data_IF_628233271129
#
_entry.id   IF_628233271129
#
_cell.length_a   1.000
_cell.length_b   1.000
_cell.length_c   1.000
_cell.angle_alpha   90.00
_cell.angle_beta   90.00
_cell.angle_gamma   90.00
#
_symmetry.space_group_name_H-M   'P 1'
#
loop_
_entity.id
_entity.type
_entity.pdbx_description
1 polymer ?
#
# COMPACT_ATOMS: atom_id res chain seq x y z
N UNK A 1 26.00 -8.63 -9.55
CA UNK A 1 26.06 -7.69 -8.58
C UNK A 1 24.75 -6.49 -9.48
N UNK A 2 23.24 -6.69 -7.97
CA UNK A 2 22.04 -5.30 -8.80
C UNK A 2 22.90 -4.03 -8.63
N UNK A 3 22.46 -3.42 -10.36
CA UNK A 3 22.84 -1.78 -10.24
C UNK A 3 21.49 -1.15 -10.75
N UNK A 4 21.34 0.21 -10.50
CA UNK A 4 20.17 1.13 -11.24
C UNK A 4 19.71 0.48 -12.19
N UNK A 5 20.55 0.52 -13.40
CA UNK A 5 20.43 -0.12 -14.44
C UNK A 5 19.95 -1.22 -15.04
N UNK A 6 20.72 -2.41 -14.05
CA UNK A 6 20.29 -3.63 -14.53
C UNK A 6 19.11 -4.18 -13.95
N UNK A 7 18.65 -3.17 -12.59
CA UNK A 7 17.51 -3.87 -11.88
C UNK A 7 16.60 -3.01 -12.89
N UNK A 8 16.43 -1.63 -13.74
CA UNK A 8 15.57 -1.06 -14.93
C UNK A 8 15.40 -2.19 -15.76
N UNK A 9 16.48 -2.56 -15.91
CA UNK A 9 16.44 -3.05 -17.44
C UNK A 9 15.40 -4.52 -17.00
N UNK A 10 16.44 -5.26 -15.58
CA UNK A 10 15.41 -6.21 -15.34
C UNK A 10 13.86 -6.42 -15.42
N UNK A 11 13.31 -4.71 -14.94
CA UNK A 11 11.96 -4.53 -14.75
C UNK A 11 10.99 -3.96 -16.17
N UNK A 12 12.25 -3.77 -17.18
CA UNK A 12 11.43 -3.33 -18.63
C UNK A 12 11.52 -4.63 -19.06
N UNK A 13 12.68 -5.71 -19.15
CA UNK A 13 12.20 -6.73 -19.63
C UNK A 13 11.29 -7.87 -19.51
N UNK A 14 10.85 -7.78 -18.25
CA UNK A 14 9.75 -9.02 -17.35
C UNK A 14 8.49 -8.24 -17.12
N UNK A 15 8.12 -6.78 -16.96
CA UNK A 15 7.20 -5.68 -16.95
C UNK A 15 6.07 -5.64 -18.14
N UNK A 16 7.59 -5.20 -19.66
CA UNK A 16 7.12 -4.84 -20.73
C UNK A 16 6.26 -3.70 -20.38
N UNK A 17 4.75 -3.45 -20.94
CA UNK A 17 4.19 -2.61 -21.52
C UNK A 17 3.10 -2.21 -20.21
N UNK A 18 3.69 -3.23 -19.04
CA UNK A 18 2.37 -2.95 -17.87
C UNK A 18 3.22 -1.50 -17.23
N UNK A 19 1.90 -0.79 -16.57
CA UNK A 19 2.34 0.09 -15.49
C UNK A 19 2.35 -0.54 -14.39
N UNK A 20 3.93 -0.49 -13.69
CA UNK A 20 4.18 -0.41 -12.12
C UNK A 20 3.39 0.35 -11.19
N UNK A 21 2.87 -0.62 -10.27
CA UNK A 21 2.47 0.36 -9.06
C UNK A 21 2.68 -0.43 -7.60
N UNK A 22 3.37 0.42 -7.09
CA UNK A 22 3.13 0.09 -5.42
C UNK A 22 2.36 0.32 -4.61
N UNK A 23 1.86 -0.46 -3.85
CA UNK A 23 0.40 -0.71 -2.91
C UNK A 23 1.30 -0.67 -1.81
N UNK A 24 1.08 0.48 -0.64
CA UNK A 24 1.38 0.09 0.97
C UNK A 24 0.56 0.92 1.61
N UNK A 25 0.55 0.61 3.05
CA UNK A 25 0.10 1.86 3.73
C UNK A 25 0.23 2.82 4.27
N UNK A 26 1.83 2.77 4.31
CA UNK A 26 2.74 3.90 4.76
C UNK A 26 3.50 4.07 3.32
N UNK A 27 3.38 6.04 2.96
CA UNK A 27 3.86 6.72 2.02
C UNK A 27 5.41 6.76 2.35
N UNK A 28 6.43 6.87 1.36
CA UNK A 28 8.19 6.89 1.01
C UNK A 28 8.16 8.32 1.36
N UNK A 29 7.57 9.77 1.37
CA UNK A 29 7.58 10.91 1.58
C UNK A 29 6.58 11.73 2.38
N UNK A 30 6.74 11.89 3.94
CA UNK A 30 5.59 12.64 4.54
C UNK A 30 5.88 14.51 4.14
N UNK A 31 4.86 14.98 4.01
CA UNK A 31 5.20 16.73 4.31
C UNK A 31 4.49 17.06 5.72
N UNK A 32 5.35 17.79 6.34
CA UNK A 32 4.87 18.26 7.63
C UNK A 32 4.94 19.62 7.83
N UNK A 33 4.31 20.63 8.56
CA UNK A 33 4.52 21.87 8.97
C UNK A 33 5.48 22.07 9.81
N UNK A 34 6.55 22.68 10.01
CA UNK A 34 7.65 22.85 10.61
C UNK A 34 7.94 24.73 10.56
N UNK A 35 7.71 25.04 11.91
CA UNK A 35 7.81 26.69 11.67
C UNK A 35 7.22 27.62 11.19
N UNK A 36 6.04 26.93 10.67
CA UNK A 36 5.23 27.56 9.35
C UNK A 36 5.68 27.45 8.42
N UNK A 37 6.42 26.96 7.73
CA UNK A 37 6.96 26.40 6.31
C UNK A 37 6.41 24.77 6.18
N UNK A 38 6.15 24.64 4.92
CA UNK A 38 6.21 23.32 4.46
C UNK A 38 7.70 22.51 4.28
N UNK A 39 7.73 20.98 5.48
CA UNK A 39 8.69 20.64 5.07
C UNK A 39 8.72 19.18 4.87
N UNK A 40 9.63 18.31 4.41
CA UNK A 40 9.67 17.05 3.82
C UNK A 40 10.61 16.20 4.67
N UNK A 41 9.94 14.94 5.22
CA UNK A 41 10.74 13.25 5.71
C UNK A 41 10.41 12.62 5.08
N UNK A 42 11.34 11.51 4.91
CA UNK A 42 11.64 10.37 3.91
C UNK A 42 11.06 9.33 5.44
N UNK A 43 9.73 8.56 4.63
CA UNK A 43 9.52 7.59 6.07
C UNK A 43 10.28 6.37 6.11
N UNK A 44 10.29 6.41 7.63
CA UNK A 44 11.43 5.22 8.22
C UNK A 44 10.61 3.76 7.84
N UNK A 45 11.09 3.31 7.26
CA UNK A 45 10.73 1.77 7.31
C UNK A 45 11.37 0.64 6.11
N UNK A 46 11.49 -0.92 6.46
CA UNK A 46 11.90 -1.66 5.39
C UNK A 46 11.20 -1.33 4.38
N UNK A 47 9.80 -1.28 3.99
CA UNK A 47 8.98 -1.48 2.69
C UNK A 47 9.60 -0.23 1.91
N UNK A 48 10.05 0.95 2.57
CA UNK A 48 10.64 1.96 1.92
C UNK A 48 11.73 2.33 1.84
N UNK A 49 12.68 1.59 2.41
CA UNK A 49 13.86 1.55 2.42
C UNK A 49 14.47 1.13 0.52
N UNK A 50 13.59 -0.97 0.92
CA UNK A 50 13.80 -1.53 0.04
C UNK A 50 12.85 -1.45 -1.42
N UNK A 51 12.04 -0.58 -1.70
CA UNK A 51 11.12 -0.19 -2.85
C UNK A 51 11.60 0.83 -3.43
N UNK A 52 11.97 2.11 -2.77
CA UNK A 52 12.31 3.71 -2.91
C UNK A 52 13.10 3.61 -4.25
N UNK A 53 14.05 2.90 -3.97
CA UNK A 53 15.12 2.79 -5.08
C UNK A 53 14.30 1.58 -6.73
N UNK A 54 14.05 1.03 -6.69
CA UNK A 54 13.56 0.56 -7.73
C UNK A 54 12.38 1.17 -7.69
N UNK A 55 11.63 2.07 -7.70
CA UNK A 55 10.63 2.98 -7.98
C UNK A 55 11.10 4.18 -8.43
N UNK A 56 12.55 4.89 -7.99
CA UNK A 56 13.30 5.77 -8.42
C UNK A 56 13.87 4.88 -9.91
N UNK A 57 14.27 4.02 -9.95
CA UNK A 57 14.45 3.18 -11.29
C UNK A 57 13.77 3.33 -12.30
N UNK A 58 12.58 3.00 -12.00
CA UNK A 58 11.34 2.74 -13.12
C UNK A 58 10.32 3.52 -13.59
N UNK A 59 10.37 4.63 -12.43
CA UNK A 59 9.28 6.00 -12.65
C UNK A 59 8.13 5.79 -12.90
N UNK A 60 7.68 4.55 -12.04
CA UNK A 60 6.65 4.19 -11.73
C UNK A 60 5.23 4.59 -10.88
N UNK A 61 4.16 3.80 -10.31
CA UNK A 61 3.20 4.92 -9.00
C UNK A 61 3.87 4.26 -7.79
N UNK A 62 3.35 5.31 -6.89
CA UNK A 62 3.12 4.85 -5.04
C UNK A 62 1.65 5.35 -5.48
N UNK A 63 0.79 3.87 -4.61
CA UNK A 63 -0.33 4.99 -3.83
C UNK A 63 -0.05 3.94 -2.28
N UNK A 64 -0.11 5.19 -1.80
CA UNK A 64 -0.15 5.33 -0.56
C UNK A 64 -0.98 5.50 0.70
N UNK A 65 -1.67 5.42 2.04
CA UNK A 65 -2.34 6.65 2.66
C UNK A 65 -1.21 7.54 2.96
N UNK A 66 -1.64 9.23 3.00
CA UNK A 66 -1.28 10.13 2.95
C UNK A 66 -1.36 10.35 4.84
N UNK A 67 -0.31 10.55 5.83
CA UNK A 67 -0.27 10.89 6.80
C UNK A 67 0.44 12.17 7.56
N UNK A 68 0.59 13.01 6.85
CA UNK A 68 1.67 14.25 6.93
C UNK A 68 0.63 15.71 6.73
N UNK A 69 0.42 16.18 8.05
CA UNK A 69 -0.29 17.42 8.28
C UNK A 69 -0.40 18.25 7.25
N UNK A 70 0.78 18.44 6.26
CA UNK A 70 0.71 19.19 5.14
C UNK A 70 0.56 18.33 3.78
N UNK A 71 0.38 17.16 3.76
CA UNK A 71 0.59 16.56 2.83
C UNK A 71 -1.17 16.87 1.50
N UNK A 72 -1.51 17.26 2.27
CA UNK A 72 -3.08 17.81 1.26
C UNK A 72 -2.29 19.30 0.22
N UNK A 73 -1.89 19.89 1.27
CA UNK A 73 -1.31 21.40 0.83
C UNK A 73 -0.46 20.82 -1.02
N UNK A 74 0.29 19.82 -0.68
CA UNK A 74 1.69 19.29 -1.79
C UNK A 74 0.79 18.77 -2.65
N UNK A 75 -0.24 18.25 -3.12
CA UNK A 75 -0.76 17.07 -3.71
C UNK A 75 -1.62 18.36 -5.42
N UNK A 76 -1.01 17.62 -6.15
CA UNK A 76 -2.71 18.25 -7.37
C UNK A 76 -3.96 17.76 -7.15
N UNK A 77 -4.90 18.23 -7.92
CA UNK A 77 -6.06 17.47 -8.49
C UNK A 77 -6.67 16.73 -8.29
N UNK A 78 -5.84 15.41 -8.47
CA UNK A 78 -5.99 14.47 -8.41
C UNK A 78 -5.23 13.57 -7.13
N UNK A 79 -4.69 14.44 -6.12
CA UNK A 79 -3.90 14.19 -5.05
C UNK A 79 -2.92 13.18 -5.54
N UNK A 80 -2.02 13.61 -6.32
CA UNK A 80 -0.52 13.51 -6.77
C UNK A 80 0.44 14.21 -6.14
N UNK A 81 1.72 13.65 -6.32
CA UNK A 81 2.69 14.57 -5.87
C UNK A 81 4.49 13.96 -6.73
N UNK A 82 4.88 15.05 -7.25
CA UNK A 82 5.96 13.98 -7.57
C UNK A 82 7.00 14.42 -6.64
N UNK A 83 7.96 12.80 -6.40
CA UNK A 83 9.08 12.59 -5.20
C UNK A 83 10.21 11.51 -5.98
N UNK A 84 11.23 12.01 -5.20
CA UNK A 84 11.38 12.74 -3.89
C UNK A 84 11.47 14.82 -4.22
N UNK A 85 10.86 15.56 -3.51
CA UNK A 85 10.25 16.74 -3.39
C UNK A 85 11.76 17.44 -4.52
N UNK A 86 13.12 16.79 -3.58
CA UNK A 86 14.20 17.79 -4.20
C UNK A 86 14.88 17.16 -5.71
N UNK A 87 14.47 16.22 -5.89
CA UNK A 87 14.87 15.50 -7.57
C UNK A 87 13.35 14.23 -7.94
N UNK A 88 12.42 15.07 -8.29
CA UNK A 88 10.92 14.15 -8.76
C UNK A 88 11.74 13.12 -9.66
N UNK A 89 11.25 11.85 -9.57
CA UNK A 89 11.74 10.34 -10.01
C UNK A 89 10.50 9.67 -10.51
N UNK A 90 9.39 9.60 -9.65
CA UNK A 90 8.19 8.78 -9.81
C UNK A 90 7.14 10.09 -9.04
N UNK A 91 5.74 9.16 -9.21
CA UNK A 91 4.67 9.66 -8.63
C UNK A 91 4.20 8.99 -7.60
N UNK A 92 3.92 9.75 -6.41
CA UNK A 92 3.02 9.33 -5.41
C UNK A 92 1.56 9.70 -5.49
N UNK A 93 0.67 8.89 -5.11
CA UNK A 93 -0.96 9.28 -5.48
C UNK A 93 -1.37 8.68 -3.34
N UNK A 94 -1.86 9.70 -2.98
CA UNK A 94 -2.65 9.81 -1.67
C UNK A 94 -4.02 9.41 -1.67
N UNK A 95 -4.07 7.90 -0.48
CA UNK A 95 -5.22 8.11 -0.42
C UNK A 95 -5.31 8.68 0.94
N UNK A 96 -6.43 9.54 0.96
CA UNK A 96 -6.80 9.92 2.07
C UNK A 96 -7.73 9.14 3.28
N UNK A 97 -7.84 9.01 4.49
CA UNK A 97 -8.23 8.28 5.33
C UNK A 97 -9.04 9.00 6.29
N UNK A 98 -10.00 9.13 7.21
CA UNK A 98 -10.73 9.61 8.29
C UNK A 98 -10.12 8.97 9.25
N UNK A 99 -10.03 9.74 10.77
CA UNK A 99 -9.94 9.10 11.46
C UNK A 99 -10.74 7.97 12.03
N UNK A 100 -12.14 7.80 12.05
CA UNK A 100 -12.46 6.25 11.69
C UNK A 100 -12.14 5.60 10.90
N UNK A 101 -11.55 6.10 10.04
CA UNK A 101 -11.07 4.98 9.28
C UNK A 101 -9.74 4.58 9.39
N UNK A 102 -9.08 5.42 9.91
CA UNK A 102 -7.31 4.83 10.37
C UNK A 102 -7.51 4.38 11.75
N UNK A 103 -8.51 4.72 12.74
CA UNK A 103 -8.87 3.85 13.90
C UNK A 103 -9.40 2.33 13.95
N UNK A 104 -10.91 2.49 13.16
CA UNK A 104 -10.81 0.85 12.66
C UNK A 104 -10.23 0.18 12.06
N UNK A 105 -9.68 0.45 10.91
CA UNK A 105 -8.51 -0.42 9.41
C UNK A 105 -7.31 -0.77 10.29
N UNK A 106 -6.61 0.43 10.86
CA UNK A 106 -5.09 0.69 10.81
C UNK A 106 -4.79 -0.14 12.11
N UNK A 107 -5.50 1.01 13.23
CA UNK A 107 -5.59 0.44 14.74
C UNK A 107 -6.27 -0.83 15.11
N UNK A 108 -7.40 -0.95 14.76
CA UNK A 108 -8.33 -1.98 14.79
C UNK A 108 -7.50 -3.51 13.93
N UNK A 109 -8.52 -3.42 12.93
CA UNK A 109 -8.70 -4.82 12.29
C UNK A 109 -7.15 -5.33 11.81
N UNK A 110 -6.34 -4.46 11.53
CA UNK A 110 -4.62 -4.59 10.98
C UNK A 110 -4.19 -4.83 12.23
N UNK A 111 -3.99 -4.10 13.37
CA UNK A 111 -3.28 -4.26 14.50
C UNK A 111 -3.63 -4.68 15.50
N UNK A 112 -5.08 -5.16 15.72
CA UNK A 112 -5.32 -5.59 16.78
C UNK A 112 -5.97 -7.62 16.35
N UNK A 113 -6.19 -7.38 14.79
CA UNK A 113 -6.22 -8.80 14.40
C UNK A 113 -5.35 -9.26 13.64
N UNK A 114 -4.90 -8.69 12.61
CA UNK A 114 -3.98 -9.32 11.90
C UNK A 114 -2.43 -9.39 11.93
N UNK A 115 -2.16 -8.31 13.05
CA UNK A 115 -0.83 -8.34 13.26
C UNK A 115 -0.79 -9.22 14.60
N UNK A 116 -1.18 -9.30 15.70
CA UNK A 116 -1.02 -10.53 16.75
C UNK A 116 -1.46 -12.12 16.27
N UNK A 117 -2.75 -12.33 15.24
CA UNK A 117 -2.55 -13.37 14.56
C UNK A 117 -1.51 -13.53 14.09
N UNK A 118 -0.67 -13.09 13.44
CA UNK A 118 0.51 -13.57 12.65
C UNK A 118 1.80 -13.79 13.64
N UNK A 119 2.15 -13.00 13.93
CA UNK A 119 2.93 -13.28 14.93
C UNK A 119 3.35 -14.24 16.48
N UNK A 120 1.72 -15.14 16.19
CA UNK A 120 1.30 -15.67 17.61
C UNK A 120 1.75 -14.90 18.97
N UNK A 121 1.00 -13.58 18.70
CA UNK A 121 1.71 -12.93 20.07
C UNK A 121 1.45 -13.66 20.71
N UNK A 122 1.20 -13.38 22.53
CA UNK A 122 1.05 -13.00 23.54
C UNK A 122 -0.30 -12.48 23.98
N UNK A 123 -0.46 -11.31 23.29
CA UNK A 123 -1.65 -10.62 22.64
C UNK A 123 -3.03 -11.95 22.35
N UNK A 124 -3.87 -11.84 22.48
CA UNK A 124 -4.68 -12.67 21.69
C UNK A 124 -5.25 -11.41 20.89
N UNK A 125 -5.72 -11.99 19.65
CA UNK A 125 -6.17 -11.62 18.58
C UNK A 125 -7.62 -10.50 18.84
N UNK A 126 -7.88 -9.13 18.24
CA UNK A 126 -9.45 -9.20 18.39
C UNK A 126 -10.10 -9.02 17.50
N UNK A 127 -11.47 -9.37 17.03
CA UNK A 127 -11.86 -9.25 15.84
C UNK A 127 -13.13 -9.14 16.07
N UNK A 128 -13.40 -7.50 15.79
CA UNK A 128 -14.95 -7.25 15.91
C UNK A 128 -15.46 -6.56 14.54
N UNK A 129 -16.46 -6.79 14.51
CA UNK A 129 -17.35 -6.74 12.85
C UNK A 129 -16.92 -5.26 12.52
N UNK A 130 -17.19 -4.24 13.21
CA UNK A 130 -16.73 -2.86 12.76
C UNK A 130 -15.41 -2.92 12.56
N UNK A 131 -14.13 -3.41 12.97
CA UNK A 131 -13.22 -2.93 12.57
C UNK A 131 -13.15 -3.45 11.48
N UNK A 132 -13.26 -4.68 11.30
CA UNK A 132 -13.37 -5.51 9.77
C UNK A 132 -13.83 -4.82 8.51
N UNK A 133 -15.27 -4.38 8.70
CA UNK A 133 -16.53 -2.99 8.02
C UNK A 133 -14.94 -2.10 7.34
N UNK A 134 -14.72 -1.30 8.57
CA UNK A 134 -13.49 -0.36 7.97
C UNK A 134 -12.22 -0.89 7.40
N UNK A 135 -11.70 -2.44 7.49
CA UNK A 135 -10.85 -2.59 7.37
C UNK A 135 -11.31 -2.84 5.50
N UNK A 136 -12.46 -3.83 5.57
CA UNK A 136 -12.83 -3.71 3.86
C UNK A 136 -12.95 -2.49 3.09
N UNK A 137 -13.49 -1.86 3.92
CA UNK A 137 -13.83 -0.01 3.52
C UNK A 137 -12.83 0.34 2.79
N UNK A 138 -11.57 0.63 3.23
CA UNK A 138 -10.11 1.23 3.35
C UNK A 138 -9.48 0.49 2.22
N UNK A 139 -9.64 -0.91 1.96
CA UNK A 139 -9.02 -2.06 0.97
C UNK A 139 -9.91 -1.44 -0.24
N UNK A 140 -10.94 -1.81 0.20
CA UNK A 140 -12.35 -0.74 -1.29
C UNK A 140 -11.41 0.32 -1.84
N UNK A 141 -11.35 1.22 -1.08
CA UNK A 141 -10.87 2.78 -1.23
C UNK A 141 -9.69 2.39 -1.82
N UNK A 142 -9.27 1.99 -1.83
CA UNK A 142 -7.42 1.78 -2.30
C UNK A 142 -8.00 1.15 -3.38
N UNK A 143 -8.65 -0.06 -3.87
CA UNK A 143 -8.45 -0.48 -4.90
C UNK A 143 -9.16 0.41 -6.07
N UNK A 144 -10.22 1.09 -5.58
CA UNK A 144 -11.33 2.15 -6.17
C UNK A 144 -9.75 3.22 -6.86
N UNK A 145 -9.32 3.69 -6.16
CA UNK A 145 -8.11 4.88 -6.63
C UNK A 145 -6.87 3.84 -7.75
N UNK A 146 -6.43 2.88 -7.22
CA UNK A 146 -6.24 2.01 -8.29
C UNK A 146 -6.42 2.08 -9.90
N UNK A 147 -7.33 1.24 -9.38
CA UNK A 147 -8.13 0.95 -10.51
C UNK A 147 -8.51 2.72 -11.48
N UNK A 148 -8.92 3.75 -11.01
CA UNK A 148 -8.99 5.18 -11.59
C UNK A 148 -7.55 5.56 -12.25
N UNK A 149 -6.67 5.14 -11.72
CA UNK A 149 -4.78 5.22 -11.87
C UNK A 149 -4.80 4.44 -13.07
N UNK A 150 -5.44 3.10 -13.28
CA UNK A 150 -4.82 1.92 -14.26
C UNK A 150 -5.53 3.06 -15.37
N UNK A 151 -6.83 3.26 -15.28
CA UNK A 151 -7.46 3.21 -16.39
C UNK A 151 -7.87 2.01 -17.29
N UNK A 152 -7.45 2.10 -18.68
CA UNK A 152 -7.74 1.08 -19.95
C UNK A 152 -6.04 0.30 -19.89
N UNK A 153 -4.91 0.60 -19.15
CA UNK A 153 -4.00 -0.05 -19.32
C UNK A 153 -3.48 -1.27 -18.61
N UNK A 154 -2.71 -1.98 -19.25
CA UNK A 154 -2.03 -2.97 -18.72
C UNK A 154 -1.12 -2.69 -17.13
N UNK A 155 -1.24 -3.20 -15.74
CA UNK A 155 -0.35 -3.11 -14.61
C UNK A 155 -0.30 -4.24 -14.05
N UNK A 156 0.99 -3.55 -13.46
CA UNK A 156 1.42 -4.37 -12.20
C UNK A 156 1.07 -4.25 -11.23
N UNK A 157 0.50 -4.45 -10.22
CA UNK A 157 0.02 -4.12 -8.97
C UNK A 157 0.77 -5.01 -7.74
N UNK A 158 1.70 -4.43 -7.43
CA UNK A 158 2.86 -4.84 -6.51
C UNK A 158 2.20 -4.49 -4.89
N UNK A 159 1.49 -5.21 -4.26
CA UNK A 159 0.56 -4.97 -3.10
C UNK A 159 1.82 -5.18 -1.98
N UNK A 160 1.95 -4.51 -0.75
CA UNK A 160 3.04 -4.70 0.47
C UNK A 160 1.93 -4.61 1.68
N UNK A 161 2.25 -5.70 2.26
CA UNK A 161 1.57 -5.75 3.53
C UNK A 161 0.77 -6.91 3.92
N UNK A 162 0.24 -7.05 5.32
CA UNK A 162 -1.02 -7.70 5.57
C UNK A 162 -2.11 -6.42 5.86
N UNK A 163 -1.79 -5.14 5.24
CA UNK A 163 -2.73 -4.13 5.85
C UNK A 163 -3.61 -3.70 4.07
N UNK A 164 -3.42 -4.79 2.76
CA UNK A 164 -3.95 -4.81 1.75
C UNK A 164 -4.68 -6.09 1.62
N UNK A 165 -4.92 -6.89 2.48
CA UNK A 165 -4.95 -7.95 2.13
C UNK A 165 -6.19 -8.70 1.30
N UNK A 166 -7.21 -7.83 1.15
CA UNK A 166 -8.45 -8.06 -0.03
C UNK A 166 -8.04 -7.16 -0.80
N UNK A 167 -7.10 -6.60 -1.56
CA UNK A 167 -7.07 -5.55 -2.48
C UNK A 167 -6.91 -6.85 -3.66
N UNK A 168 -5.99 -7.94 -3.38
CA UNK A 168 -5.79 -8.36 -4.86
C UNK A 168 -7.28 -9.15 -5.43
N UNK A 169 -7.94 -9.35 -5.03
CA UNK A 169 -9.78 -10.00 -4.70
C UNK A 169 -10.31 -9.05 -5.28
N UNK A 170 -10.18 -7.47 -5.24
CA UNK A 170 -10.86 -6.32 -5.45
C UNK A 170 -10.68 -5.96 -6.88
N UNK A 171 -9.32 -6.02 -7.10
CA UNK A 171 -8.33 -5.48 -8.66
C UNK A 171 -8.97 -6.85 -9.53
N UNK A 172 -8.94 -7.84 -8.85
CA UNK A 172 -9.00 -9.37 -10.01
C UNK A 172 -10.61 -9.08 -10.87
N UNK A 173 -11.42 -8.80 -9.60
CA UNK A 173 -13.18 -8.98 -9.69
C UNK A 173 -13.33 -7.66 -10.80
N UNK A 174 -12.32 -6.17 -10.64
CA UNK A 174 -13.03 -5.35 -11.39
C UNK A 174 -12.38 -5.26 -12.66
N UNK A 175 -11.49 -5.71 -13.22
CA UNK A 175 -10.29 -5.53 -14.67
C UNK A 175 -9.81 -6.74 -14.80
N UNK A 176 -10.30 -7.92 -13.95
CA UNK A 176 -9.90 -8.66 -14.74
C UNK A 176 -8.43 -9.17 -15.70
N UNK A 177 -7.83 -10.16 -16.66
CA UNK A 177 -6.27 -10.45 -16.93
C UNK A 177 -5.49 -9.05 -17.10
N UNK A 178 -5.97 -7.76 -17.50
CA UNK A 178 -5.18 -6.55 -17.36
C UNK A 178 -4.52 -6.22 -16.04
N UNK A 179 -5.01 -7.02 -14.86
CA UNK A 179 -3.94 -6.39 -14.15
C UNK A 179 -3.27 -7.82 -13.47
N UNK A 180 -2.02 -7.68 -13.17
CA UNK A 180 -1.03 -8.94 -12.49
C UNK A 180 -1.07 -8.48 -11.13
N UNK A 181 -1.40 -9.23 -9.87
CA UNK A 181 -1.64 -8.20 -9.03
C UNK A 181 -0.12 -9.59 -8.06
N UNK A 182 1.05 -9.33 -7.68
CA UNK A 182 2.30 -9.43 -6.18
C UNK A 182 1.25 -9.26 -5.37
N UNK A 183 1.49 -9.76 -4.23
CA UNK A 183 1.41 -9.67 -2.90
C UNK A 183 2.86 -10.17 -1.86
N UNK A 184 2.92 -9.21 -1.36
CA UNK A 184 3.87 -9.29 -0.45
C UNK A 184 3.72 -9.27 0.60
N UNK A 185 4.14 -10.28 1.81
CA UNK A 185 3.66 -9.79 3.58
C UNK A 185 5.34 -10.19 4.08
N UNK A 186 5.48 -8.75 4.57
CA UNK A 186 6.68 -8.41 5.37
C UNK A 186 6.50 -9.03 7.23
N UNK A 187 6.17 -9.22 7.40
CA UNK A 187 4.93 -10.19 8.12
C UNK A 187 5.05 -11.56 8.10
N UNK A 188 5.31 -12.75 9.34
CA UNK A 188 5.25 -14.04 9.22
C UNK A 188 3.72 -14.57 8.92
N UNK A 189 3.09 -15.73 7.87
CA UNK A 189 2.00 -16.14 7.66
C UNK A 189 2.00 -17.37 9.27
N UNK A 190 0.59 -17.05 9.71
CA UNK A 190 0.20 -17.89 10.76
C UNK A 190 -0.42 -19.15 10.39
N UNK A 191 0.40 -19.96 11.26
CA UNK A 191 0.20 -21.38 10.82
C UNK A 191 -1.53 -21.38 10.69
N UNK A 192 -1.86 -22.74 9.91
CA UNK A 192 -3.74 -22.72 9.59
C UNK A 192 -4.23 -23.18 11.41
N UNK A 193 -3.78 -23.98 11.72
CA UNK A 193 -4.29 -24.06 13.44
C UNK A 193 -4.59 -22.89 13.96
N UNK A 194 -3.73 -21.67 14.24
CA UNK A 194 -3.73 -20.04 14.63
C UNK A 194 -4.54 -19.94 13.83
N UNK A 195 -4.39 -19.79 12.50
CA UNK A 195 -5.30 -18.75 11.02
C UNK A 195 -6.98 -19.09 11.54
N UNK A 196 -7.04 -20.29 11.69
CA UNK A 196 -8.77 -20.94 11.55
C UNK A 196 -9.41 -19.61 12.21
N UNK A 197 -9.04 -19.22 13.99
CA UNK A 197 -9.32 -18.56 14.67
C UNK A 197 -10.38 -17.20 14.37
N UNK A 198 -9.66 -16.75 13.01
CA UNK A 198 -10.17 -15.62 12.20
C UNK A 198 -11.45 -16.11 11.98
N UNK A 199 -12.24 -15.12 11.88
CA UNK A 199 -13.97 -15.17 11.19
C UNK A 199 -13.45 -15.36 9.94
N UNK A 200 -12.88 -14.58 9.15
CA UNK A 200 -12.96 -13.87 7.98
C UNK A 200 -11.59 -14.15 7.11
N UNK A 201 -11.41 -15.63 7.59
CA UNK A 201 -10.02 -16.24 7.06
C UNK A 201 -10.57 -16.38 5.35
N UNK A 202 -11.43 -16.43 5.07
CA UNK A 202 -12.09 -17.09 3.57
C UNK A 202 -11.90 -15.68 2.82
N UNK A 203 -12.17 -14.62 3.34
CA UNK A 203 -12.21 -13.27 2.39
C UNK A 203 -10.33 -12.67 2.69
N UNK A 204 -9.95 -13.06 3.67
CA UNK A 204 -8.52 -13.05 3.53
C UNK A 204 -7.47 -13.71 2.70
N UNK A 205 -7.84 -15.08 2.35
CA UNK A 205 -7.47 -16.15 1.29
C UNK A 205 -7.68 -15.76 -0.11
N UNK A 206 -8.88 -15.18 -1.37
CA UNK A 206 -8.87 -14.70 -2.59
C UNK A 206 -8.25 -13.85 -3.08
#
# INVERSE_FOLDING_TARGET
MWTKESLKKAIEEQLGDYLLIVVSNREPYIHTHKKGKVTWQRSAGGVVTALDPVMKACSGLWIAHGSGDADKMTVDKNDRVQVPPDDPKYTLRRVWLTKEEEDGYYYGFANEALWPLSHISYTRPTFEEMDWKMYEKVNRKFADVILKEIGDRKAFVWIQDYHMALLPKFLKDAKGNNIITAHFLHIQWPNPEVFRICHKRKEILE
#
